data_IF_094043769095
#
_entry.id   IF_094043769095
#
_cell.length_a   1.000
_cell.length_b   1.000
_cell.length_c   1.000
_cell.angle_alpha   90.00
_cell.angle_beta   90.00
_cell.angle_gamma   90.00
#
_symmetry.space_group_name_H-M   'P 1'
#
loop_
_entity.id
_entity.type
_entity.pdbx_description
1 polymer ?
#
# COMPACT_ATOMS: atom_id res chain seq x y z
N UNK A 1 38.28 19.13 30.65
CA UNK A 1 36.90 19.17 31.29
C UNK A 1 36.03 18.63 29.57
N UNK A 2 35.51 17.91 29.82
CA UNK A 2 34.54 16.95 29.13
C UNK A 2 32.81 17.56 29.57
N UNK A 3 32.23 18.16 28.52
CA UNK A 3 30.82 18.81 28.83
C UNK A 3 30.28 17.12 28.97
N UNK A 4 29.80 17.44 30.10
CA UNK A 4 28.87 16.29 30.33
C UNK A 4 27.76 17.11 29.97
N UNK A 5 27.14 16.82 28.50
CA UNK A 5 25.73 16.85 28.48
C UNK A 5 24.76 16.76 29.26
N UNK A 6 23.43 17.16 29.20
CA UNK A 6 22.60 16.59 30.52
C UNK A 6 22.00 15.34 30.18
N UNK A 7 22.22 14.68 31.83
CA UNK A 7 22.11 13.40 31.98
C UNK A 7 20.22 13.55 31.96
N UNK A 8 19.72 12.69 30.79
CA UNK A 8 18.27 12.51 30.76
C UNK A 8 18.15 11.56 32.10
N UNK A 9 16.87 12.16 32.86
CA UNK A 9 16.56 11.17 34.18
C UNK A 9 16.14 9.95 33.84
N UNK A 10 16.26 8.68 34.51
CA UNK A 10 15.41 7.33 34.19
C UNK A 10 14.09 7.38 33.59
N UNK A 11 13.04 8.19 34.26
CA UNK A 11 11.92 8.82 33.73
C UNK A 11 11.63 9.49 32.69
N UNK A 12 12.50 10.45 32.41
CA UNK A 12 12.42 11.08 30.94
C UNK A 12 12.84 9.91 29.26
N UNK A 13 13.96 8.82 29.57
CA UNK A 13 14.13 8.14 28.93
C UNK A 13 13.29 7.46 28.54
N UNK A 14 12.88 6.51 29.72
CA UNK A 14 11.64 6.17 29.49
C UNK A 14 10.41 6.71 28.46
N UNK A 15 9.92 7.70 29.17
CA UNK A 15 8.91 8.48 28.61
C UNK A 15 8.80 8.72 26.76
N UNK A 16 10.30 9.21 26.21
CA UNK A 16 10.16 8.97 25.21
C UNK A 16 10.24 8.28 24.40
N UNK A 17 11.50 7.02 24.57
CA UNK A 17 10.83 5.61 24.38
C UNK A 17 9.49 5.02 24.26
N UNK A 18 8.36 5.45 25.22
CA UNK A 18 7.47 4.67 24.57
C UNK A 18 6.68 5.67 23.84
N UNK A 19 7.01 7.12 23.64
CA UNK A 19 6.09 8.14 22.65
C UNK A 19 6.90 7.30 20.81
N UNK A 20 8.41 7.33 20.58
CA UNK A 20 8.48 6.53 19.81
C UNK A 20 8.00 5.21 18.85
N UNK A 21 7.77 4.46 20.18
CA UNK A 21 7.25 2.77 20.19
C UNK A 21 5.80 3.18 19.66
N UNK A 22 5.07 4.19 20.12
CA UNK A 22 3.64 4.23 20.16
C UNK A 22 3.62 5.30 18.35
N UNK A 23 4.72 5.74 17.85
CA UNK A 23 4.27 6.78 16.65
C UNK A 23 4.91 5.56 15.27
N UNK A 24 5.70 4.54 15.68
CA UNK A 24 6.24 3.31 14.95
C UNK A 24 5.30 2.74 14.96
N UNK A 25 4.30 2.01 16.01
CA UNK A 25 3.45 1.29 15.63
C UNK A 25 1.97 1.71 14.68
N UNK A 26 1.94 2.85 14.97
CA UNK A 26 0.85 3.51 14.58
C UNK A 26 0.61 4.00 12.98
N UNK A 27 2.31 4.37 12.23
CA UNK A 27 2.78 4.50 11.28
C UNK A 27 2.85 3.11 10.59
N UNK A 28 2.90 2.02 10.77
CA UNK A 28 2.76 0.77 10.40
C UNK A 28 1.34 0.35 10.08
N UNK A 29 0.23 0.73 11.00
CA UNK A 29 -1.12 0.45 10.83
C UNK A 29 -2.01 1.23 9.80
N UNK A 30 -1.51 2.42 9.75
CA UNK A 30 -1.55 3.57 8.81
C UNK A 30 -1.27 2.70 7.24
N UNK A 31 -0.05 2.55 7.28
CA UNK A 31 0.22 1.65 5.59
C UNK A 31 -0.13 0.94 5.90
N UNK A 32 -0.30 0.04 6.44
CA UNK A 32 -1.28 -1.39 6.38
C UNK A 32 -2.67 -0.64 5.84
N UNK A 33 -3.26 0.00 6.28
CA UNK A 33 -4.81 0.12 6.08
C UNK A 33 -4.57 0.99 4.44
N UNK A 34 -3.88 2.06 4.52
CA UNK A 34 -4.16 2.73 2.85
C UNK A 34 -3.61 1.87 2.17
N UNK A 35 -2.38 0.99 2.31
CA UNK A 35 -2.31 0.14 0.99
C UNK A 35 -3.56 -0.79 0.85
N UNK A 36 -4.16 -1.54 1.79
CA UNK A 36 -5.42 -2.18 1.79
C UNK A 36 -6.36 -1.64 0.63
N UNK A 37 -6.94 -0.15 1.34
CA UNK A 37 -7.41 0.71 0.99
C UNK A 37 -7.14 0.80 -0.78
N UNK A 38 -6.32 1.62 -0.95
CA UNK A 38 -5.70 1.37 -2.43
C UNK A 38 -5.58 0.40 -3.30
N UNK A 39 -5.66 -0.71 -3.06
CA UNK A 39 -5.32 -2.40 -3.88
C UNK A 39 -6.98 -2.46 -3.87
N UNK A 40 -7.67 -2.24 -2.67
CA UNK A 40 -8.97 -2.25 -2.94
C UNK A 40 -10.05 -1.49 -3.80
N UNK A 41 -9.95 -0.61 -3.92
CA UNK A 41 -10.30 0.67 -4.00
C UNK A 41 -10.20 0.35 -6.06
N UNK A 42 -8.80 -0.16 -6.16
CA UNK A 42 -8.25 -0.30 -7.78
C UNK A 42 -9.67 -1.35 -8.81
N UNK A 43 -9.84 -2.30 -7.50
CA UNK A 43 -9.82 -3.61 -8.25
C UNK A 43 -11.59 -3.09 -8.33
N UNK A 44 -12.15 -2.23 -6.85
CA UNK A 44 -14.02 -1.83 -6.91
C UNK A 44 -14.25 -0.79 -8.15
N UNK A 45 -12.87 -0.12 -8.34
CA UNK A 45 -13.32 1.00 -9.56
C UNK A 45 -13.32 0.35 -10.91
N UNK A 46 -12.04 -0.97 -11.11
CA UNK A 46 -11.91 -1.78 -12.06
C UNK A 46 -12.99 -2.08 -12.48
N UNK A 47 -14.30 -2.85 -11.88
CA UNK A 47 -15.15 -3.33 -11.47
C UNK A 47 -15.98 -2.26 -12.62
N UNK A 48 -16.66 -1.37 -11.25
CA UNK A 48 -17.21 0.45 -12.11
C UNK A 48 -17.01 0.54 -13.56
N UNK A 49 -15.97 0.30 -14.02
CA UNK A 49 -15.36 1.16 -15.36
C UNK A 49 -15.87 -0.23 -15.85
N UNK A 50 -15.59 -1.47 -15.83
CA UNK A 50 -16.02 -2.25 -17.34
C UNK A 50 -17.22 -2.44 -16.93
N UNK A 51 -18.26 -2.47 -15.72
CA UNK A 51 -19.81 -2.59 -15.44
C UNK A 51 -20.35 -1.28 -16.07
N UNK A 52 -19.92 0.28 -16.17
CA UNK A 52 -20.36 0.89 -16.56
C UNK A 52 -20.24 1.37 -18.37
N UNK A 53 -19.10 0.75 -18.53
CA UNK A 53 -18.97 0.50 -20.32
C UNK A 53 -19.41 -0.29 -21.15
N UNK A 54 -19.93 -1.63 -19.92
CA UNK A 54 -20.86 -2.77 -20.71
C UNK A 54 -22.18 -1.95 -20.95
N UNK A 55 -22.94 -1.29 -20.17
CA UNK A 55 -24.24 -0.29 -19.57
C UNK A 55 -24.24 0.95 -20.15
N UNK A 56 -23.47 1.85 -20.61
CA UNK A 56 -23.42 3.48 -21.03
C UNK A 56 -22.18 3.86 -21.85
N UNK A 57 -21.47 2.58 -22.13
CA UNK A 57 -20.70 3.34 -23.30
C UNK A 57 -19.14 3.81 -22.68
N UNK A 58 -18.22 3.68 -23.51
CA UNK A 58 -16.61 4.13 -22.81
C UNK A 58 -16.65 5.79 -22.37
N UNK A 59 -17.25 6.74 -22.85
CA UNK A 59 -17.24 8.03 -22.36
C UNK A 59 -18.02 8.28 -21.35
N UNK A 60 -18.98 7.54 -20.52
CA UNK A 60 -19.48 7.61 -19.12
C UNK A 60 -18.65 6.98 -18.10
N UNK A 61 -18.33 5.60 -18.88
CA UNK A 61 -17.21 5.12 -18.16
C UNK A 61 -16.11 5.81 -17.45
N UNK A 62 -15.27 6.43 -18.31
CA UNK A 62 -13.90 7.20 -18.41
C UNK A 62 -14.30 8.45 -17.43
N UNK A 63 -15.78 9.07 -18.07
CA UNK A 63 -15.85 10.15 -16.51
C UNK A 63 -16.21 9.61 -15.44
N UNK A 64 -16.94 8.53 -14.88
CA UNK A 64 -17.30 8.16 -13.70
C UNK A 64 -16.25 7.67 -12.92
N UNK A 65 -14.63 7.45 -13.38
CA UNK A 65 -13.83 6.63 -13.00
C UNK A 65 -12.76 7.85 -12.76
N UNK A 66 -12.58 8.93 -13.89
CA UNK A 66 -11.55 9.90 -14.32
C UNK A 66 -10.84 10.21 -12.85
N UNK A 67 -11.36 10.32 -11.32
CA UNK A 67 -11.07 11.00 -10.31
C UNK A 67 -10.32 9.88 -9.51
N UNK A 68 -10.92 8.84 -9.95
CA UNK A 68 -10.66 7.59 -8.74
C UNK A 68 -8.84 7.23 -9.33
N UNK A 69 -8.82 6.40 -10.51
CA UNK A 69 -7.18 6.15 -10.88
C UNK A 69 -6.19 7.33 -10.43
N UNK A 70 -5.88 8.41 -10.22
CA UNK A 70 -4.91 9.24 -9.49
C UNK A 70 -5.17 9.81 -8.09
N UNK A 71 -6.26 9.30 -7.55
CA UNK A 71 -6.38 9.40 -6.06
C UNK A 71 -6.00 7.96 -5.33
N UNK A 72 -6.31 7.00 -5.86
CA UNK A 72 -5.52 5.74 -5.68
C UNK A 72 -4.33 6.22 -5.64
N UNK A 73 -3.37 6.38 -6.60
CA UNK A 73 -2.23 6.84 -6.70
C UNK A 73 -1.40 7.72 -5.50
N UNK A 74 -2.44 8.63 -5.18
CA UNK A 74 -1.88 9.28 -4.17
C UNK A 74 -2.04 8.90 -2.90
N UNK A 75 -3.15 8.07 -2.94
CA UNK A 75 -3.35 7.12 -1.41
C UNK A 75 -2.16 6.12 -1.22
N UNK A 76 -1.58 5.45 -2.44
CA UNK A 76 -0.84 4.59 -2.42
C UNK A 76 0.53 5.31 -1.79
N UNK A 77 1.22 6.69 -2.66
CA UNK A 77 2.06 7.55 -1.96
C UNK A 77 1.95 7.85 -1.07
N UNK A 78 0.50 8.29 -0.25
CA UNK A 78 0.90 8.34 1.17
C UNK A 78 0.91 7.27 2.21
N UNK A 79 0.37 6.04 1.51
CA UNK A 79 0.59 4.99 2.37
C UNK A 79 2.53 4.32 2.40
N UNK A 80 3.16 4.83 1.62
CA UNK A 80 4.43 4.59 1.55
C UNK A 80 5.30 5.61 2.52
N UNK A 81 4.36 6.97 2.12
CA UNK A 81 5.53 8.04 2.88
C UNK A 81 5.05 7.46 4.38
N UNK A 82 4.33 6.98 4.80
CA UNK A 82 3.61 6.81 6.00
C UNK A 82 4.48 5.82 6.69
N UNK A 83 4.69 4.46 6.07
CA UNK A 83 5.94 3.97 6.11
C UNK A 83 6.71 4.72 6.71
N UNK A 84 8.01 5.46 6.36
CA UNK A 84 9.10 6.11 6.53
C UNK A 84 9.20 5.83 7.52
N UNK A 85 8.18 6.72 8.44
CA UNK A 85 8.06 7.27 9.70
C UNK A 85 8.68 5.74 10.72
N UNK A 86 8.27 4.74 10.37
CA UNK A 86 8.34 3.41 11.43
C UNK A 86 10.02 2.75 10.97
N UNK A 87 10.89 3.73 10.03
CA UNK A 87 12.20 3.19 9.59
C UNK A 87 13.25 3.65 11.00
N UNK A 88 13.88 3.27 11.35
CA UNK A 88 15.22 3.66 12.26
C UNK A 88 16.10 4.86 11.37
N UNK A 89 16.09 4.29 10.13
CA UNK A 89 16.93 5.25 9.25
C UNK A 89 16.64 4.80 7.70
N UNK A 90 15.62 6.05 7.27
CA UNK A 90 15.54 6.47 6.21
C UNK A 90 16.57 6.02 4.90
N UNK A 91 17.08 6.83 5.44
CA UNK A 91 18.33 7.03 4.29
C UNK A 91 19.08 5.73 3.38
N UNK A 92 18.24 4.26 4.57
CA UNK A 92 18.60 3.16 4.01
C UNK A 92 17.51 2.18 3.28
N UNK A 93 16.67 2.89 3.71
CA UNK A 93 15.51 2.45 2.93
C UNK A 93 15.95 1.50 1.44
N UNK A 94 16.78 1.84 0.46
CA UNK A 94 17.24 1.06 -0.19
C UNK A 94 16.92 -0.32 -0.48
N UNK A 95 17.96 -0.53 0.84
CA UNK A 95 18.65 -1.82 0.94
C UNK A 95 17.42 -2.90 0.99
N UNK A 96 16.47 -2.52 1.22
CA UNK A 96 14.94 -3.58 1.80
C UNK A 96 15.00 -4.13 0.38
N UNK A 97 15.52 -3.94 -0.99
CA UNK A 97 15.59 -4.52 -1.70
C UNK A 97 16.89 -5.55 -2.17
N UNK A 98 17.33 -5.72 -1.47
CA UNK A 98 18.87 -6.83 -1.72
C UNK A 98 18.20 -8.15 -0.70
N UNK A 99 16.93 -8.83 -0.39
CA UNK A 99 16.58 -9.51 0.22
C UNK A 99 15.14 -10.02 -0.58
N UNK A 100 15.12 -9.75 -1.73
CA UNK A 100 13.38 -10.09 -2.45
C UNK A 100 12.97 -11.69 -2.00
N UNK A 101 14.19 -12.68 -2.43
CA UNK A 101 14.29 -14.10 -2.41
C UNK A 101 13.23 -14.57 -1.33
N UNK A 102 13.74 -14.31 -0.35
CA UNK A 102 13.47 -14.46 1.54
C UNK A 102 12.62 -13.80 2.56
N UNK A 103 12.89 -12.55 1.89
CA UNK A 103 12.06 -11.92 3.06
C UNK A 103 10.88 -11.41 2.50
N UNK A 104 9.48 -11.75 2.85
CA UNK A 104 8.43 -11.64 2.62
C UNK A 104 8.14 -9.29 2.77
N UNK A 105 8.85 -8.91 3.68
CA UNK A 105 8.76 -7.46 3.95
C UNK A 105 9.64 -6.65 2.82
N UNK A 106 10.65 -7.49 1.93
CA UNK A 106 11.33 -7.07 0.75
C UNK A 106 10.38 -6.75 -0.65
N UNK A 107 9.65 -7.80 -0.58
CA UNK A 107 8.59 -8.01 -1.39
C UNK A 107 7.36 -6.87 -1.25
N UNK A 108 6.99 -7.16 -0.28
CA UNK A 108 6.11 -5.87 -0.17
C UNK A 108 6.50 -4.41 -0.20
N UNK A 109 7.63 -4.12 0.15
CA UNK A 109 8.47 -2.64 -0.37
C UNK A 109 8.32 -2.94 -1.96
N UNK A 110 8.85 -3.70 -2.32
CA UNK A 110 8.65 -4.04 -4.31
C UNK A 110 7.49 -3.73 -4.72
N UNK A 111 6.56 -4.77 -4.23
CA UNK A 111 4.83 -4.71 -4.92
C UNK A 111 4.21 -3.12 -4.58
N UNK A 112 4.71 -2.65 -3.20
CA UNK A 112 3.91 -1.45 -3.22
C UNK A 112 4.58 0.01 -3.94
N UNK A 113 6.05 -0.09 -4.12
CA UNK A 113 6.38 0.83 -4.96
C UNK A 113 6.21 0.80 -6.34
N UNK A 114 5.98 -0.88 -7.11
CA UNK A 114 5.48 -1.02 -8.22
C UNK A 114 3.89 -0.55 -8.22
N UNK A 115 3.28 -1.26 -7.78
CA UNK A 115 1.94 -0.56 -7.71
C UNK A 115 1.62 0.63 -7.66
N UNK A 116 2.04 1.65 -6.59
CA UNK A 116 1.78 2.96 -6.54
C UNK A 116 2.07 3.84 -7.84
N UNK A 117 3.44 3.51 -8.81
CA UNK A 117 4.23 3.74 -9.32
C UNK A 117 3.18 3.50 -10.84
N UNK A 118 2.92 2.22 -10.81
CA UNK A 118 2.17 1.83 -12.18
C UNK A 118 0.85 2.23 -12.13
N UNK A 119 0.06 2.58 -11.10
CA UNK A 119 -1.68 3.53 -10.78
C UNK A 119 -0.92 4.46 -11.35
N UNK A 120 -0.03 5.27 -10.80
CA UNK A 120 -0.17 6.54 -11.12
C UNK A 120 0.05 6.76 -12.74
N UNK A 121 0.79 5.84 -13.69
CA UNK A 121 1.04 5.59 -14.41
C UNK A 121 0.30 5.35 -15.75
N UNK A 122 -0.87 4.53 -15.38
CA UNK A 122 -2.11 4.23 -15.73
C UNK A 122 -2.82 5.73 -15.63
N UNK A 123 -2.87 6.02 -14.75
CA UNK A 123 -3.24 7.04 -14.37
C UNK A 123 -3.14 8.95 -15.62
N UNK A 124 -1.77 8.97 -15.56
CA UNK A 124 -1.50 9.56 -16.59
C UNK A 124 -1.51 9.39 -17.99
N UNK A 125 -1.82 8.09 -18.04
CA UNK A 125 -2.36 7.73 -19.49
C UNK A 125 -3.45 7.84 -19.58
N UNK A 126 -4.22 7.68 -18.78
CA UNK A 126 -5.85 8.03 -19.08
C UNK A 126 -6.15 9.20 -19.41
N UNK A 127 -5.50 10.37 -18.22
CA UNK A 127 -5.58 11.72 -18.44
C UNK A 127 -5.00 12.30 -19.43
N UNK A 128 -3.78 12.06 -19.71
CA UNK A 128 -3.03 12.88 -21.16
C UNK A 128 -3.68 12.14 -22.70
N UNK A 129 -3.92 11.25 -22.52
CA UNK A 129 -4.92 10.41 -23.35
C UNK A 129 -3.72 9.18 -24.40
N UNK A 130 -2.56 8.86 -23.84
CA UNK A 130 -1.73 8.30 -24.41
C UNK A 130 -1.29 7.02 -24.11
N UNK A 131 -1.30 6.33 -25.62
CA UNK A 131 -1.27 4.95 -25.77
C UNK A 131 -2.22 4.23 -25.84
N UNK A 132 -2.68 3.12 -26.72
CA UNK A 132 -3.64 2.34 -27.45
C UNK A 132 -4.76 2.02 -25.77
N UNK A 133 -5.68 1.48 -26.39
CA UNK A 133 -6.88 0.84 -25.03
C UNK A 133 -6.75 -0.05 -24.41
N UNK A 134 -6.14 -0.95 -25.70
CA UNK A 134 -5.95 -2.45 -25.29
C UNK A 134 -4.51 -2.54 -24.73
N UNK A 135 -3.45 -1.92 -24.74
CA UNK A 135 -2.29 -1.69 -23.94
C UNK A 135 -2.79 -1.22 -22.34
N UNK A 136 -3.40 0.17 -22.45
CA UNK A 136 -3.88 0.45 -21.26
C UNK A 136 -4.52 -0.70 -20.33
N UNK A 137 -5.66 -1.23 -21.13
CA UNK A 137 -6.28 -2.71 -20.09
C UNK A 137 -5.29 -3.89 -19.53
N UNK A 138 -4.69 -3.94 -20.67
CA UNK A 138 -3.66 -4.99 -20.48
C UNK A 138 -2.54 -4.69 -19.00
N UNK A 139 -2.15 -3.36 -18.84
CA UNK A 139 -1.16 -2.65 -17.76
C UNK A 139 -2.33 -2.71 -17.21
N UNK A 140 -3.26 -2.12 -16.91
CA UNK A 140 -3.99 -1.86 -15.80
C UNK A 140 -4.47 -3.47 -14.98
N UNK A 141 -4.77 -4.29 -15.88
CA UNK A 141 -4.88 -6.06 -15.46
C UNK A 141 -3.92 -5.94 -14.30
N UNK A 142 -2.42 -6.24 -15.02
CA UNK A 142 -1.24 -5.98 -14.55
C UNK A 142 -0.75 -5.36 -12.99
N UNK A 143 -1.35 -4.37 -12.80
CA UNK A 143 -0.67 -3.52 -11.77
C UNK A 143 -1.83 -4.08 -10.87
N UNK A 144 -3.26 -4.12 -11.18
CA UNK A 144 -4.34 -4.56 -10.13
C UNK A 144 -3.93 -6.17 -9.50
N UNK A 145 -3.10 -6.96 -10.55
CA UNK A 145 -2.52 -8.25 -9.92
C UNK A 145 -1.42 -7.44 -9.01
N UNK A 146 -0.78 -6.84 -9.52
CA UNK A 146 0.61 -6.72 -8.56
C UNK A 146 0.12 -5.96 -7.32
N UNK A 147 -0.91 -5.59 -7.26
CA UNK A 147 -1.71 -4.97 -6.01
C UNK A 147 -2.22 -5.97 -4.93
N UNK A 148 -2.66 -7.14 -5.97
CA UNK A 148 -3.61 -8.29 -5.26
C UNK A 148 -2.25 -9.36 -4.64
N UNK A 149 -0.88 -9.56 -5.32
CA UNK A 149 0.70 -9.88 -4.61
C UNK A 149 0.88 -9.07 -3.77
N UNK A 150 1.34 -7.59 -3.63
CA UNK A 150 0.95 -7.08 -2.23
C UNK A 150 0.42 -7.39 -0.66
N UNK A 151 -1.06 -7.26 -1.08
CA UNK A 151 -1.49 -7.73 -0.17
C UNK A 151 -0.92 -9.08 0.23
N UNK A 152 -1.11 -10.03 -0.38
CA UNK A 152 -0.01 -11.19 -0.38
C UNK A 152 1.08 -11.59 0.56
N UNK A 153 1.71 -9.93 -0.04
CA UNK A 153 3.19 -10.20 1.16
C UNK A 153 3.14 -9.51 2.06
N UNK A 154 2.22 -9.18 2.27
CA UNK A 154 1.96 -7.99 3.47
C UNK A 154 1.06 -9.08 4.72
N UNK A 155 0.12 -10.06 3.73
CA UNK A 155 -0.23 -11.04 4.72
C UNK A 155 0.67 -11.99 5.31
N UNK A 156 1.85 -12.30 4.22
CA UNK A 156 2.79 -13.42 4.46
C UNK A 156 3.96 -12.80 5.71
N UNK A 157 4.07 -11.21 6.07
CA UNK A 157 4.54 -11.22 6.98
C UNK A 157 4.39 -11.19 8.39
N UNK A 158 2.88 -11.40 8.65
CA UNK A 158 2.46 -11.63 9.58
C UNK A 158 2.90 -13.21 10.16
N UNK A 159 2.72 -14.05 9.30
CA UNK A 159 2.26 -15.31 9.67
C UNK A 159 3.57 -16.22 9.91
N UNK A 160 3.98 -15.61 11.30
CA UNK A 160 5.46 -16.05 11.82
C UNK A 160 4.88 -17.00 12.71
N UNK A 161 5.93 -17.99 12.52
CA UNK A 161 5.94 -19.78 13.26
C UNK A 161 5.81 -19.10 14.74
N UNK A 162 6.42 -18.09 15.37
CA UNK A 162 6.69 -17.81 16.78
C UNK A 162 5.32 -17.46 17.54
N UNK A 163 4.68 -17.22 16.63
CA UNK A 163 3.23 -16.51 16.93
C UNK A 163 2.14 -17.66 16.41
N UNK A 164 1.97 -18.43 17.34
CA UNK A 164 0.83 -19.10 16.28
C UNK A 164 -0.69 -18.81 16.20
N UNK A 165 -1.09 -17.63 16.82
CA UNK A 165 -2.25 -17.04 16.60
C UNK A 165 -2.45 -16.66 15.52
N UNK A 166 -1.11 -15.88 14.43
CA UNK A 166 -1.21 -15.56 13.23
C UNK A 166 -0.74 -16.46 12.19
N UNK A 167 0.01 -17.60 12.61
CA UNK A 167 0.58 -18.52 11.62
C UNK A 167 -0.55 -19.61 10.71
N UNK A 168 -1.74 -19.13 10.24
CA UNK A 168 -2.59 -19.37 9.49
C UNK A 168 -3.21 -18.68 8.14
N UNK A 169 -4.05 -19.28 7.63
CA UNK A 169 -4.11 -19.36 6.44
C UNK A 169 -5.22 -18.17 6.61
N UNK A 170 -5.78 -18.16 7.69
CA UNK A 170 -6.87 -16.79 7.94
C UNK A 170 -6.05 -15.11 8.22
N UNK A 171 -5.38 -15.31 8.72
CA UNK A 171 -4.43 -14.45 8.53
C UNK A 171 -4.28 -13.88 7.33
N UNK A 172 -3.86 -14.55 6.34
CA UNK A 172 -4.25 -14.20 4.97
C UNK A 172 -5.22 -13.35 4.41
N UNK A 173 -6.48 -14.13 4.60
CA UNK A 173 -7.88 -14.17 4.24
C UNK A 173 -8.26 -12.60 4.92
N UNK A 174 -7.99 -12.16 6.44
CA UNK A 174 -8.23 -11.51 6.48
C UNK A 174 -7.51 -9.95 5.94
N UNK A 175 -6.33 -9.95 5.76
CA UNK A 175 -5.62 -9.09 4.46
C UNK A 175 -6.29 -8.62 3.32
N UNK A 176 -7.27 -9.88 2.63
CA UNK A 176 -7.94 -9.90 1.52
C UNK A 176 -9.54 -9.06 1.75
N UNK A 177 -10.06 -9.12 3.11
CA UNK A 177 -11.41 -9.28 3.56
C UNK A 177 -10.98 -7.36 3.58
N UNK A 178 -10.02 -7.07 4.43
CA UNK A 178 -10.10 -5.77 4.61
C UNK A 178 -9.48 -4.89 3.56
N UNK A 179 -8.85 -5.39 3.14
CA UNK A 179 -8.73 -4.93 1.22
C UNK A 179 -9.94 -4.68 0.74
N UNK A 180 -10.88 -5.87 0.49
CA UNK A 180 -11.92 -5.40 -0.51
C UNK A 180 -13.34 -4.41 -0.01
N UNK A 181 -13.44 -4.55 1.22
CA UNK A 181 -13.83 -4.18 2.46
C UNK A 181 -13.84 -2.43 2.63
N UNK A 182 -12.35 -2.01 2.83
CA UNK A 182 -11.75 -0.21 2.18
C UNK A 182 -12.12 -0.39 0.87
N UNK A 183 -11.68 -0.81 -0.36
CA UNK A 183 -12.45 -0.95 -1.01
C UNK A 183 -13.45 -0.58 -1.33
N UNK A 184 -14.78 -1.15 -1.35
CA UNK A 184 -15.69 -0.61 -1.34
C UNK A 184 -16.25 0.40 -0.39
N UNK A 185 -15.96 0.65 0.25
CA UNK A 185 -16.45 1.71 1.24
C UNK A 185 -15.32 3.18 1.03
N UNK A 186 -14.25 2.89 -0.15
CA UNK A 186 -13.89 4.05 -0.37
C UNK A 186 -14.27 4.72 -1.62
N UNK A 187 -14.61 3.60 -2.83
CA UNK A 187 -15.58 3.87 -3.56
C UNK A 187 -17.60 3.93 -4.35
N UNK A 188 -17.77 3.42 -3.27
CA UNK A 188 -19.54 3.02 -2.89
C UNK A 188 -19.66 3.98 -2.14
#
# INVERSE_FOLDING_TARGET
MRDMGPHASPTGRRSELSRTNDMRARSLVAFTLLAQMGVGAYWTLGVLFVWSWCQAGPAVSHQLTAFGWPAIGLIMVISILASLFHLGSPTNAWRAFDNLRRSWLSREILFATLFAGGSMLLAAMQLLGFGMLAGRGILGLTIGIVGLVLIGAMGNTYRLRTVPAWNSWATLASFFATTFLLGALAVG
#
